data_IF_865087523525
#
_entry.id   IF_865087523525
#
_cell.length_a   1.000
_cell.length_b   1.000
_cell.length_c   1.000
_cell.angle_alpha   90.00
_cell.angle_beta   90.00
_cell.angle_gamma   90.00
#
_symmetry.space_group_name_H-M   'P 1'
#
loop_
_entity.id
_entity.type
_entity.pdbx_description
1 polymer ?
#
# COMPACT_ATOMS: atom_id res chain seq x y z
N UNK A 1 9.98 -0.59 4.56
CA UNK A 1 9.45 -0.77 3.47
C UNK A 1 10.24 -0.36 2.12
N UNK A 2 11.10 -1.23 1.40
CA UNK A 2 11.94 -0.87 0.64
C UNK A 2 11.24 -0.39 -0.90
N UNK A 3 10.20 -1.11 -0.78
CA UNK A 3 8.98 -1.05 -1.86
C UNK A 3 8.94 0.49 -2.18
N UNK A 4 8.57 1.17 -1.18
CA UNK A 4 7.99 2.83 -1.28
C UNK A 4 9.29 3.44 -1.83
N UNK A 5 10.43 3.02 -1.74
CA UNK A 5 11.91 3.76 -1.88
C UNK A 5 11.68 3.73 -3.43
N UNK A 6 11.34 3.93 -4.53
CA UNK A 6 11.52 3.82 -5.94
C UNK A 6 10.87 5.33 -6.87
N UNK A 7 11.71 5.23 -7.58
CA UNK A 7 11.36 6.69 -8.48
C UNK A 7 11.26 6.15 -9.78
N UNK A 8 10.14 6.58 -10.60
CA UNK A 8 10.01 5.81 -12.07
C UNK A 8 10.35 7.76 -12.95
N UNK A 9 10.93 7.52 -13.69
CA UNK A 9 11.35 8.43 -14.65
C UNK A 9 10.27 8.68 -15.96
N UNK A 10 10.02 9.48 -16.65
CA UNK A 10 9.35 9.41 -18.02
C UNK A 10 10.71 9.33 -18.44
N UNK A 11 9.86 9.14 -20.40
CA UNK A 11 11.04 8.69 -21.15
C UNK A 11 11.58 10.32 -21.36
N UNK A 12 10.57 11.28 -21.52
CA UNK A 12 11.38 12.66 -21.78
C UNK A 12 12.72 12.85 -21.10
N UNK A 13 12.15 12.60 -19.61
CA UNK A 13 13.35 13.02 -18.90
C UNK A 13 14.87 12.59 -19.02
N UNK A 14 14.59 11.76 -20.19
CA UNK A 14 16.18 11.90 -20.77
C UNK A 14 16.50 12.91 -21.60
N UNK A 15 15.41 13.81 -22.26
CA UNK A 15 16.12 14.76 -23.24
C UNK A 15 15.63 16.40 -22.25
N UNK A 16 15.53 15.99 -21.30
CA UNK A 16 14.79 17.16 -20.57
C UNK A 16 16.13 17.61 -19.08
N UNK A 17 17.03 16.21 -18.80
CA UNK A 17 17.89 16.67 -18.06
C UNK A 17 18.89 15.91 -18.63
N UNK A 18 20.09 15.51 -19.41
CA UNK A 18 21.13 15.64 -20.06
C UNK A 18 22.06 15.20 -19.08
N UNK A 19 22.26 16.21 -18.19
CA UNK A 19 23.48 16.22 -17.30
C UNK A 19 23.20 15.49 -16.21
N UNK A 20 21.84 14.94 -15.80
CA UNK A 20 21.55 14.27 -14.81
C UNK A 20 21.63 12.57 -15.18
N UNK A 21 21.58 12.18 -16.83
CA UNK A 21 21.93 11.05 -16.93
C UNK A 21 23.23 10.58 -17.50
N UNK A 22 24.04 12.16 -17.56
CA UNK A 22 25.35 11.56 -17.71
C UNK A 22 25.90 11.49 -15.95
N UNK A 23 25.44 12.08 -15.14
CA UNK A 23 26.06 11.87 -13.52
C UNK A 23 25.48 10.36 -13.43
N UNK A 24 24.51 9.81 -13.48
CA UNK A 24 23.89 8.36 -13.59
C UNK A 24 25.10 7.24 -14.12
N UNK A 25 25.25 8.06 -15.46
CA UNK A 25 26.54 7.05 -16.33
C UNK A 25 27.30 7.09 -15.81
N UNK A 26 28.13 8.34 -14.74
CA UNK A 26 29.16 8.39 -14.27
C UNK A 26 29.62 7.67 -13.07
N UNK A 27 28.24 7.62 -12.37
CA UNK A 27 28.17 7.37 -10.77
C UNK A 27 27.89 5.42 -10.82
N UNK A 28 27.41 4.75 -12.31
CA UNK A 28 27.42 3.27 -12.56
C UNK A 28 28.81 2.66 -12.88
N UNK A 29 29.78 3.95 -13.80
CA UNK A 29 31.14 3.54 -13.53
C UNK A 29 32.15 3.50 -12.68
N UNK A 30 31.85 4.47 -11.68
CA UNK A 30 32.83 4.70 -10.48
C UNK A 30 32.17 3.78 -9.45
N UNK A 31 30.71 3.45 -8.98
CA UNK A 31 30.07 2.02 -7.95
C UNK A 31 29.79 1.01 -8.46
N UNK A 32 30.28 0.09 -9.27
CA UNK A 32 29.75 -1.00 -9.97
C UNK A 32 29.23 -1.85 -8.82
N UNK A 33 29.97 -2.17 -8.10
CA UNK A 33 29.11 -3.12 -6.39
C UNK A 33 27.78 -2.40 -5.61
N UNK A 34 28.34 -0.74 -6.32
CA UNK A 34 26.75 -0.53 -5.69
C UNK A 34 25.07 -1.42 -6.31
N UNK A 35 25.79 -0.62 -7.73
CA UNK A 35 25.13 -0.47 -8.83
C UNK A 35 24.33 -2.37 -9.15
N UNK A 36 25.17 -3.02 -9.19
CA UNK A 36 24.64 -4.58 -9.04
C UNK A 36 23.47 -5.14 -8.20
N UNK A 37 23.51 -4.40 -6.90
CA UNK A 37 22.14 -4.34 -5.64
C UNK A 37 20.85 -3.54 -6.27
N UNK A 38 20.71 -2.98 -7.45
CA UNK A 38 20.33 -1.84 -7.72
C UNK A 38 19.33 -2.34 -8.68
N UNK A 39 18.26 -2.40 -9.27
CA UNK A 39 17.09 -2.46 -10.31
C UNK A 39 17.07 -1.10 -11.29
N UNK A 40 17.21 -1.47 -12.48
CA UNK A 40 17.28 -2.59 -13.39
C UNK A 40 18.72 -2.98 -13.89
N UNK A 41 19.21 -4.26 -14.04
CA UNK A 41 20.91 -3.67 -13.65
C UNK A 41 21.33 -4.48 -15.56
N UNK A 42 20.13 -5.18 -16.21
CA UNK A 42 20.63 -6.08 -17.61
C UNK A 42 19.66 -6.05 -18.48
N UNK A 43 18.74 -4.64 -18.54
CA UNK A 43 18.51 -4.80 -20.20
C UNK A 43 18.19 -3.03 -19.83
N UNK A 44 19.17 -2.18 -19.67
CA UNK A 44 19.26 -0.56 -20.35
C UNK A 44 17.99 0.15 -19.23
N UNK A 45 17.77 0.06 -18.26
CA UNK A 45 16.45 0.74 -17.69
C UNK A 45 15.12 0.98 -18.20
N UNK A 46 15.20 0.35 -19.63
CA UNK A 46 13.65 1.10 -19.52
C UNK A 46 12.48 0.05 -19.76
N UNK A 47 11.47 0.47 -19.28
CA UNK A 47 10.20 -0.22 -19.07
C UNK A 47 8.91 0.55 -19.67
N UNK A 48 8.12 -0.27 -19.48
CA UNK A 48 6.74 0.86 -20.26
C UNK A 48 6.86 1.93 -20.67
N UNK A 49 6.55 2.11 -21.55
CA UNK A 49 6.41 3.46 -22.75
C UNK A 49 8.00 4.49 -22.11
N UNK A 50 9.18 3.41 -22.40
CA UNK A 50 10.46 4.19 -22.73
C UNK A 50 10.86 4.75 -20.94
N UNK A 51 9.88 4.58 -19.58
CA UNK A 51 10.02 5.18 -18.62
C UNK A 51 11.14 3.80 -17.70
N UNK A 52 12.07 4.97 -17.15
CA UNK A 52 13.28 4.38 -16.37
C UNK A 52 13.10 4.33 -14.76
N UNK A 53 13.44 3.02 -14.18
CA UNK A 53 13.29 2.87 -12.77
C UNK A 53 14.21 2.97 -11.64
N UNK A 54 14.26 4.09 -10.97
CA UNK A 54 15.76 3.83 -9.55
C UNK A 54 14.70 2.80 -8.68
N UNK A 55 15.55 2.17 -8.30
CA UNK A 55 14.79 1.10 -7.49
C UNK A 55 15.92 0.18 -6.77
N UNK A 56 16.09 -0.21 -4.85
CA UNK A 56 16.48 -1.39 -4.45
C UNK A 56 16.03 -2.87 -4.73
N UNK A 57 14.67 -3.01 -5.21
CA UNK A 57 14.44 -4.02 -5.49
C UNK A 57 13.86 -3.98 -7.24
N UNK A 58 14.72 -5.33 -7.42
CA UNK A 58 14.43 -5.34 -9.21
C UNK A 58 13.33 -6.46 -9.24
N UNK A 59 13.02 -6.64 -9.83
CA UNK A 59 12.04 -7.92 -10.80
C UNK A 59 11.86 -9.21 -9.81
N UNK A 60 13.05 -9.62 -9.41
CA UNK A 60 13.43 -10.60 -8.75
C UNK A 60 12.86 -10.36 -7.12
N UNK A 61 13.62 -9.84 -6.51
CA UNK A 61 13.39 -9.30 -5.03
C UNK A 61 12.04 -8.42 -4.93
N UNK A 62 11.10 -7.86 -5.78
CA UNK A 62 9.94 -7.48 -5.75
C UNK A 62 8.84 -8.45 -5.87
N UNK A 63 9.33 -9.76 -6.81
CA UNK A 63 8.08 -10.81 -6.38
C UNK A 63 8.13 -11.58 -5.26
N UNK A 64 9.75 -11.64 -4.87
CA UNK A 64 10.06 -12.14 -3.15
C UNK A 64 8.32 -11.35 -2.19
N UNK A 65 9.27 -10.07 -2.37
CA UNK A 65 8.48 -9.20 -1.18
C UNK A 65 6.75 -9.51 -1.55
N UNK A 66 6.76 -9.33 -2.49
CA UNK A 66 4.68 -9.41 -3.26
C UNK A 66 4.48 -10.74 -2.87
N UNK A 67 4.89 -11.76 -2.83
CA UNK A 67 4.60 -13.39 -2.24
C UNK A 67 4.67 -13.12 -1.16
N UNK A 68 5.27 -12.65 -0.39
CA UNK A 68 4.69 -12.51 1.24
C UNK A 68 3.76 -11.30 1.56
N UNK A 69 3.84 -10.57 1.07
CA UNK A 69 2.88 -9.12 1.41
C UNK A 69 1.65 -9.24 1.08
N UNK A 70 1.08 -10.19 0.25
CA UNK A 70 0.00 -10.45 -0.57
C UNK A 70 -0.66 -11.66 0.02
N UNK A 71 0.15 -12.37 0.79
CA UNK A 71 -0.43 -14.26 1.45
C UNK A 71 -0.87 -13.61 2.69
N UNK A 72 -2.29 -14.26 2.84
CA UNK A 72 -3.24 -13.98 3.88
C UNK A 72 -3.08 -14.63 4.89
N UNK A 73 -2.35 -15.96 4.91
CA UNK A 73 -1.76 -16.27 6.06
C UNK A 73 -0.31 -15.51 6.80
N UNK A 74 0.03 -14.30 5.98
CA UNK A 74 0.87 -13.36 6.44
C UNK A 74 0.90 -11.76 6.88
N UNK A 75 0.82 -10.89 5.67
CA UNK A 75 0.70 -9.57 5.70
C UNK A 75 -0.75 -9.14 5.05
N UNK A 76 -1.50 -9.58 4.18
CA UNK A 76 -2.87 -9.40 3.96
C UNK A 76 -4.20 -9.68 4.55
N UNK A 77 -4.32 -9.26 5.11
CA UNK A 77 -5.54 -8.80 6.12
C UNK A 77 -6.50 -8.97 5.37
N UNK A 78 -7.95 -8.96 5.25
CA UNK A 78 -9.08 -9.25 4.97
C UNK A 78 -9.64 -6.99 5.29
N UNK A 79 -9.04 -6.58 5.74
CA UNK A 79 -8.83 -5.26 5.80
C UNK A 79 -7.68 -4.14 5.77
N UNK A 80 -7.16 -4.93 5.03
CA UNK A 80 -5.33 -4.04 4.59
C UNK A 80 -4.45 -5.09 5.07
N UNK A 81 -2.78 -4.61 4.71
CA UNK A 81 -1.75 -5.23 5.06
C UNK A 81 -1.78 -4.79 5.98
N UNK A 82 -1.46 -5.87 7.25
CA UNK A 82 -1.39 -6.23 8.49
C UNK A 82 0.33 -5.70 8.83
N UNK A 83 0.65 -5.00 10.25
CA UNK A 83 1.85 -4.24 10.56
C UNK A 83 3.14 -5.34 10.92
N UNK A 84 2.64 -6.48 11.06
CA UNK A 84 3.28 -7.73 11.28
C UNK A 84 2.82 -9.01 10.67
N UNK A 85 3.33 -9.77 10.30
CA UNK A 85 2.74 -11.28 9.57
C UNK A 85 2.07 -11.70 10.85
N UNK A 86 0.86 -12.51 10.24
CA UNK A 86 -0.05 -13.28 11.36
C UNK A 86 0.82 -13.93 10.90
N UNK A 87 1.83 -14.78 10.42
CA UNK A 87 2.67 -16.19 10.39
C UNK A 87 3.16 -16.10 12.09
N UNK A 88 3.88 -14.80 12.84
CA UNK A 88 4.28 -14.66 14.08
C UNK A 88 3.15 -14.85 15.13
N UNK A 89 1.80 -15.18 14.91
CA UNK A 89 0.89 -15.27 16.36
C UNK A 89 1.39 -16.66 16.40
N UNK A 90 1.84 -17.71 15.76
CA UNK A 90 2.34 -19.34 16.01
C UNK A 90 3.80 -19.47 16.26
N UNK A 91 4.31 -18.30 15.65
CA UNK A 91 5.87 -18.36 15.75
C UNK A 91 6.44 -16.90 15.94
N UNK A 92 6.29 -16.70 16.93
CA UNK A 92 6.91 -15.13 17.18
C UNK A 92 8.20 -14.94 17.38
N UNK A 93 9.20 -13.62 17.43
CA UNK A 93 10.41 -13.52 17.46
C UNK A 93 10.82 -13.43 18.88
N UNK A 94 11.79 -14.71 19.17
CA UNK A 94 12.20 -14.49 21.00
C UNK A 94 13.67 -14.14 20.97
N UNK A 95 13.94 -13.56 21.55
CA UNK A 95 15.26 -12.92 21.79
C UNK A 95 14.92 -12.84 23.57
N UNK A 96 16.34 -13.68 23.71
CA UNK A 96 16.75 -13.64 25.41
C UNK A 96 18.04 -13.11 25.69
N UNK A 97 17.68 -12.44 26.77
CA UNK A 97 19.06 -11.62 27.21
C UNK A 97 18.73 -11.18 28.83
N UNK A 98 19.87 -11.41 29.74
CA UNK A 98 20.01 -10.96 31.13
C UNK A 98 19.04 -12.25 31.87
N UNK A 99 18.81 -13.34 31.45
CA UNK A 99 17.44 -14.43 31.72
C UNK A 99 16.19 -13.87 31.88
N UNK A 100 15.45 -12.68 30.46
CA UNK A 100 14.14 -12.38 30.16
C UNK A 100 14.48 -12.71 29.26
N UNK A 101 13.13 -13.20 28.84
CA UNK A 101 12.38 -13.75 27.44
C UNK A 101 11.72 -12.40 27.11
N UNK A 102 11.92 -11.71 25.93
CA UNK A 102 11.54 -10.58 24.93
C UNK A 102 10.88 -11.42 23.65
N UNK A 103 9.61 -11.14 23.82
CA UNK A 103 8.49 -12.14 22.38
C UNK A 103 8.01 -10.99 21.88
N UNK A 104 8.13 -11.15 20.55
CA UNK A 104 7.45 -10.39 19.34
C UNK A 104 6.22 -11.07 18.55
N UNK A 105 5.42 -11.19 19.25
CA UNK A 105 4.04 -11.59 18.76
C UNK A 105 3.23 -10.93 17.66
N UNK A 106 2.53 -11.77 17.15
CA UNK A 106 1.74 -10.96 16.20
C UNK A 106 0.15 -10.79 17.05
N UNK A 107 -0.25 -9.44 17.21
CA UNK A 107 -1.65 -8.79 17.92
C UNK A 107 -2.18 -8.25 17.46
N UNK A 108 -3.26 -9.07 16.78
CA UNK A 108 -4.31 -7.57 15.28
C UNK A 108 -4.80 -6.91 16.41
N UNK A 109 -4.87 -6.47 17.72
CA UNK A 109 -5.68 -5.34 18.16
C UNK A 109 -4.64 -4.21 18.54
N UNK A 110 -5.24 -4.38 20.41
CA UNK A 110 -4.48 -3.23 21.29
C UNK A 110 -3.25 -4.42 21.52
N UNK A 111 -1.95 -3.49 22.04
CA UNK A 111 -0.94 -4.04 22.61
C UNK A 111 -0.85 -5.10 24.15
N UNK A 112 -0.81 -6.25 24.58
CA UNK A 112 -0.48 -6.78 25.22
C UNK A 112 0.52 -6.38 26.59
N UNK A 113 1.24 -4.92 26.01
CA UNK A 113 2.29 -4.78 26.94
C UNK A 113 2.02 -2.97 27.54
N UNK A 114 2.44 -2.50 28.61
CA UNK A 114 2.60 -0.87 28.93
C UNK A 114 3.48 -0.26 28.53
N UNK A 115 4.01 -0.87 27.47
CA UNK A 115 5.30 -0.14 26.36
C UNK A 115 4.66 1.10 25.86
N UNK A 116 5.20 2.24 25.97
CA UNK A 116 4.69 3.20 25.04
C UNK A 116 3.17 3.66 25.01
N UNK A 117 2.46 3.19 26.16
CA UNK A 117 1.01 3.88 26.91
C UNK A 117 0.05 2.57 26.60
N UNK A 118 0.47 2.19 26.54
CA UNK A 118 -0.32 0.32 26.43
C UNK A 118 -1.39 0.27 25.14
N UNK A 119 -1.78 1.23 24.57
CA UNK A 119 -2.42 0.78 23.57
C UNK A 119 -1.85 1.27 21.94
N UNK A 120 -0.83 1.63 21.28
CA UNK A 120 -0.29 1.83 20.44
C UNK A 120 0.09 0.46 20.01
N UNK A 121 -0.18 0.01 19.40
CA UNK A 121 0.44 -1.43 18.37
C UNK A 121 0.76 -1.61 17.07
N UNK A 122 1.86 -2.37 16.69
CA UNK A 122 2.74 -2.32 15.68
C UNK A 122 2.94 -3.73 15.37
N UNK A 123 2.32 -4.16 15.81
CA UNK A 123 2.38 -5.67 15.72
C UNK A 123 1.29 -6.66 15.25
N UNK A 124 0.45 -6.13 14.22
CA UNK A 124 -0.33 -6.94 13.74
C UNK A 124 -1.66 -5.88 13.32
N UNK A 125 -1.82 -4.90 13.90
CA UNK A 125 -2.87 -4.14 13.51
C UNK A 125 -3.01 -3.92 11.78
N UNK A 126 -3.80 -3.18 11.06
CA UNK A 126 -3.67 -2.39 9.82
C UNK A 126 -3.52 -0.69 10.03
N UNK A 127 -2.40 -0.43 9.75
CA UNK A 127 -2.42 1.25 9.36
C UNK A 127 -2.48 1.98 8.27
N UNK A 128 -3.51 2.97 8.25
CA UNK A 128 -3.63 3.56 6.96
C UNK A 128 -2.36 4.19 6.30
N UNK A 129 -1.36 5.13 7.13
CA UNK A 129 -0.66 5.31 6.05
C UNK A 129 -0.08 4.09 5.85
N UNK A 130 0.28 3.58 6.22
CA UNK A 130 1.47 2.42 5.78
C UNK A 130 1.02 1.95 4.33
N UNK A 131 -0.22 1.47 4.62
CA UNK A 131 -1.27 0.94 3.25
C UNK A 131 -1.35 1.96 1.90
N UNK A 132 -1.39 3.46 2.33
CA UNK A 132 -1.60 4.37 1.72
C UNK A 132 -0.01 4.28 0.74
N UNK A 133 1.39 4.33 1.17
CA UNK A 133 2.86 4.25 0.96
C UNK A 133 2.88 2.61 0.22
N UNK A 134 1.89 1.97 0.42
CA UNK A 134 1.93 0.90 -0.47
C UNK A 134 1.73 0.74 -1.70
N UNK A 135 0.17 1.33 -1.24
CA UNK A 135 -1.15 1.81 -2.34
C UNK A 135 -0.12 2.66 -3.82
N UNK A 136 0.75 3.63 -3.25
CA UNK A 136 1.69 4.83 -4.25
C UNK A 136 2.50 3.95 -4.90
N UNK A 137 3.32 2.95 -4.15
CA UNK A 137 4.02 2.27 -4.50
C UNK A 137 4.24 1.63 -5.70
N UNK A 138 3.28 0.58 -5.87
CA UNK A 138 2.64 -0.24 -6.10
C UNK A 138 1.91 0.40 -7.95
N UNK A 139 1.30 1.65 -7.36
CA UNK A 139 0.75 2.26 -8.55
C UNK A 139 2.33 3.12 -9.29
N UNK A 140 3.28 3.15 -8.61
CA UNK A 140 4.58 3.85 -8.90
C UNK A 140 5.26 3.00 -9.93
N UNK A 141 5.17 1.53 -9.47
CA UNK A 141 5.95 0.67 -9.70
C UNK A 141 5.10 0.21 -11.63
N UNK A 142 3.82 0.08 -11.22
CA UNK A 142 3.07 -0.33 -12.35
C UNK A 142 3.47 0.76 -13.58
N UNK A 143 3.59 1.94 -13.22
CA UNK A 143 3.86 2.89 -14.46
C UNK A 143 5.28 2.37 -15.12
N UNK A 144 6.40 1.64 -14.22
CA UNK A 144 7.10 0.92 -15.23
C UNK A 144 7.15 -0.03 -15.45
N UNK A 145 6.61 -1.02 -14.91
CA UNK A 145 6.30 -2.88 -15.51
C UNK A 145 5.50 -2.92 -16.37
N UNK A 146 4.14 -1.62 -16.41
CA UNK A 146 3.11 -1.83 -17.30
C UNK A 146 2.02 -3.27 -16.97
N UNK A 147 1.78 -3.73 -18.22
CA UNK A 147 0.72 -4.87 -17.43
C UNK A 147 1.62 -6.07 -18.33
N UNK A 148 2.82 -5.81 -18.30
CA UNK A 148 3.66 -7.39 -17.87
C UNK A 148 4.51 -7.97 -16.92
N UNK A 149 4.36 -7.07 -15.40
CA UNK A 149 4.53 -7.66 -14.67
C UNK A 149 3.33 -7.77 -13.45
N UNK A 150 2.99 -9.20 -13.69
CA UNK A 150 2.23 -9.88 -12.79
C UNK A 150 2.44 -10.92 -11.47
N UNK A 151 1.31 -10.75 -10.74
CA UNK A 151 1.57 -11.34 -9.48
C UNK A 151 0.00 -11.92 -9.26
N UNK A 152 0.14 -13.54 -7.74
CA UNK A 152 -0.92 -13.45 -7.67
C UNK A 152 -1.73 -12.73 -6.41
N UNK A 153 -2.66 -12.36 -6.39
CA UNK A 153 -3.66 -11.87 -5.19
C UNK A 153 -4.62 -12.09 -5.14
N UNK A 154 -4.69 -12.58 -3.98
CA UNK A 154 -4.12 -13.19 -2.97
C UNK A 154 -2.80 -14.27 -3.62
N UNK A 155 -1.78 -14.08 -2.56
CA UNK A 155 -0.94 -15.21 -2.76
C UNK A 155 -1.37 -16.66 -2.96
N UNK A 156 -1.18 -17.87 -3.66
CA UNK A 156 -1.50 -18.96 -4.17
C UNK A 156 -2.78 -19.06 -4.41
N UNK A 157 -3.72 -17.93 -5.02
CA UNK A 157 -5.05 -17.42 -5.50
C UNK A 157 -4.98 -18.44 -7.03
N UNK A 158 -4.11 -18.50 -7.34
CA UNK A 158 -4.23 -18.93 -9.34
C UNK A 158 -3.93 -18.28 -10.15
N UNK A 159 -4.66 -17.14 -10.05
CA UNK A 159 -5.17 -15.52 -11.00
C UNK A 159 -4.27 -14.89 -10.77
N UNK A 160 -3.15 -14.22 -12.02
CA UNK A 160 -2.12 -13.43 -11.81
C UNK A 160 -2.66 -11.85 -12.47
N UNK A 161 -2.40 -11.12 -11.90
CA UNK A 161 -2.83 -9.48 -11.82
C UNK A 161 -1.79 -8.87 -11.97
N UNK A 162 -2.44 -7.19 -12.21
CA UNK A 162 -1.01 -6.38 -12.15
C UNK A 162 -1.24 -5.55 -11.20
N UNK A 163 0.40 -4.78 -10.83
CA UNK A 163 0.68 -3.85 -9.81
C UNK A 163 -0.74 -2.96 -9.71
N UNK A 164 -1.53 -2.25 -10.95
CA UNK A 164 -2.46 -1.70 -10.55
C UNK A 164 -3.43 -2.52 -9.70
N UNK A 165 -3.75 -3.56 -9.98
CA UNK A 165 -5.04 -4.37 -9.80
C UNK A 165 -5.22 -4.65 -7.84
N UNK A 166 -3.38 -5.28 -8.06
CA UNK A 166 -3.14 -5.71 -6.44
C UNK A 166 -3.10 -3.97 -5.44
N UNK A 167 -2.93 -2.90 -6.22
CA UNK A 167 -3.42 -1.75 -5.85
C UNK A 167 -4.72 -1.61 -5.36
N UNK A 168 -5.63 -1.32 -5.80
CA UNK A 168 -7.14 -1.65 -5.71
C UNK A 168 -7.44 -2.55 -4.97
N UNK A 169 -7.24 -3.71 -4.93
CA UNK A 169 -7.61 -4.50 -4.19
C UNK A 169 -7.36 -4.21 -2.37
N UNK A 170 -5.76 -3.73 -2.58
CA UNK A 170 -5.54 -3.01 -1.32
C UNK A 170 -6.79 -2.14 -0.19
N UNK A 171 -6.89 -1.34 -1.85
CA UNK A 171 -7.79 -0.15 -1.50
C UNK A 171 -8.85 -0.63 -1.12
N UNK A 172 -9.63 -1.40 -1.84
CA UNK A 172 -10.71 -2.25 -1.33
C UNK A 172 -11.02 -3.15 0.04
N UNK A 173 -10.12 -3.28 0.17
CA UNK A 173 -10.00 -3.90 1.52
C UNK A 173 -10.21 -3.30 2.69
N UNK A 174 -9.31 -2.04 2.32
CA UNK A 174 -9.28 -0.78 3.14
C UNK A 174 -10.94 -0.47 3.06
N UNK A 175 -11.38 -0.12 2.42
CA UNK A 175 -12.11 0.31 2.12
C UNK A 175 -13.65 -0.47 3.13
N UNK A 176 -13.64 -1.59 2.82
CA UNK A 176 -14.50 -2.71 3.92
C UNK A 176 -14.56 -2.64 5.27
N UNK A 177 -13.47 -1.64 5.55
CA UNK A 177 -13.42 -1.43 7.07
C UNK A 177 -14.69 -0.36 7.00
N UNK A 178 -15.21 1.00 6.71
CA UNK A 178 -16.26 1.69 6.73
C UNK A 178 -17.37 0.99 5.91
N UNK A 179 -17.33 0.26 4.75
CA UNK A 179 -18.77 -0.14 4.67
C UNK A 179 -19.19 -1.20 5.31
N UNK A 180 -20.51 -1.35 5.19
CA UNK A 180 -21.67 -2.31 5.20
C UNK A 180 -21.27 -3.52 4.64
N UNK A 181 -21.25 -4.69 5.83
CA UNK A 181 -21.07 -5.86 5.14
C UNK A 181 -22.77 -6.26 4.60
N UNK A 182 -22.75 -7.98 4.34
CA UNK A 182 -23.92 -8.27 4.04
C UNK A 182 -25.27 -8.50 5.42
N UNK A 183 -24.63 -8.52 6.60
CA UNK A 183 -25.34 -8.27 7.81
C UNK A 183 -25.83 -6.85 8.15
N UNK A 184 -25.48 -6.19 7.48
CA UNK A 184 -25.58 -4.12 7.74
C UNK A 184 -24.89 -4.23 8.53
N UNK A 185 -23.27 -4.62 8.91
CA UNK A 185 -22.24 -4.10 10.23
C UNK A 185 -21.32 -3.59 9.87
N UNK A 186 -20.73 -2.57 10.24
CA UNK A 186 -19.75 -1.67 9.62
C UNK A 186 -18.16 -2.65 10.67
N UNK A 187 -17.60 -2.40 9.75
CA UNK A 187 -16.36 -3.38 10.73
C UNK A 187 -16.08 -2.45 11.49
N UNK A 188 -15.30 -1.22 11.13
CA UNK A 188 -14.69 -0.14 12.01
C UNK A 188 -15.48 0.29 13.23
N UNK A 189 -16.55 -0.62 13.90
CA UNK A 189 -17.46 -0.12 15.13
C UNK A 189 -17.11 -1.27 15.77
N UNK A 190 -16.74 -2.63 14.99
CA UNK A 190 -16.39 -3.53 15.82
C UNK A 190 -17.56 -4.18 16.48
N UNK A 191 -17.55 -4.31 17.94
CA UNK A 191 -18.58 -5.45 18.69
C UNK A 191 -19.43 -4.16 19.23
N UNK A 192 -19.63 -2.76 18.69
CA UNK A 192 -19.85 -1.53 19.67
C UNK A 192 -21.64 -1.57 18.62
N UNK A 193 -22.38 -1.86 20.04
CA UNK A 193 -24.10 -1.94 19.25
C UNK A 193 -24.41 -0.67 18.81
N UNK A 194 -24.23 0.47 19.93
CA UNK A 194 -24.18 1.58 19.42
C UNK A 194 -24.03 2.27 18.29
N UNK A 195 -23.00 2.21 17.59
CA UNK A 195 -22.34 2.99 16.65
C UNK A 195 -22.84 2.07 15.41
N UNK A 196 -23.35 0.59 15.79
CA UNK A 196 -23.91 -0.36 14.84
C UNK A 196 -25.82 -0.24 14.17
N UNK A 197 -26.25 0.09 14.96
CA UNK A 197 -27.88 -0.02 15.52
C UNK A 197 -28.29 1.27 15.52
N UNK A 198 -27.76 2.36 16.29
CA UNK A 198 -28.79 3.35 16.86
C UNK A 198 -28.50 3.95 15.35
N UNK A 199 -30.13 4.53 14.76
CA UNK A 199 -30.34 5.01 13.79
C UNK A 199 -29.54 6.48 13.74
N UNK A 200 -29.41 7.61 14.73
CA UNK A 200 -28.73 8.99 14.96
C UNK A 200 -26.95 8.35 14.83
N UNK A 201 -26.69 7.37 14.91
CA UNK A 201 -25.24 7.05 15.17
C UNK A 201 -24.81 6.18 14.18
N UNK A 202 -25.36 5.03 13.38
CA UNK A 202 -24.80 4.30 12.22
C UNK A 202 -24.32 4.55 11.08
N UNK A 203 -24.39 6.15 10.64
CA UNK A 203 -23.68 6.62 9.75
C UNK A 203 -23.32 8.01 10.17
N UNK A 204 -22.67 8.03 11.47
CA UNK A 204 -21.46 9.18 11.60
C UNK A 204 -20.45 8.57 12.16
N UNK A 205 -19.09 8.18 10.78
CA UNK A 205 -18.57 7.04 10.40
C UNK A 205 -17.60 7.88 10.88
N UNK A 206 -16.62 7.16 12.53
CA UNK A 206 -15.54 7.50 12.97
C UNK A 206 -14.43 7.29 12.26
N UNK A 207 -13.52 8.21 12.23
CA UNK A 207 -12.03 7.85 11.52
C UNK A 207 -11.17 7.07 12.83
N UNK A 208 -10.70 6.16 13.19
CA UNK A 208 -9.37 5.40 13.68
C UNK A 208 -8.05 5.58 13.75
N UNK A 209 -7.33 5.79 14.69
CA UNK A 209 -5.73 6.43 14.82
C UNK A 209 -5.30 4.35 13.66
N UNK A 210 -5.92 3.22 14.30
CA UNK A 210 -5.12 1.82 13.33
C UNK A 210 -6.53 0.92 13.47
N UNK A 211 -6.54 -0.03 12.62
CA UNK A 211 -7.75 -1.26 12.35
C UNK A 211 -7.49 -2.00 12.88
N UNK A 212 -7.90 -2.95 13.83
CA UNK A 212 -7.72 -4.68 13.41
C UNK A 212 -7.56 -5.74 12.71
N UNK A 213 -6.54 -6.29 12.75
CA UNK A 213 -5.60 -6.88 11.56
C UNK A 213 -6.78 -7.78 10.70
N UNK A 214 -7.63 -8.36 11.71
CA UNK A 214 -8.38 -9.97 11.39
C UNK A 214 -10.22 -8.98 11.53
N UNK A 215 -10.59 -8.15 11.91
CA UNK A 215 -11.86 -8.41 11.89
C UNK A 215 -12.11 -6.44 11.34
N UNK A 216 -11.28 -5.55 11.56
CA UNK A 216 -11.83 -4.51 10.77
C UNK A 216 -12.03 -3.21 11.95
N UNK A 217 -12.24 -3.82 13.68
CA UNK A 217 -12.49 -3.41 14.51
C UNK A 217 -11.86 -1.74 14.80
N UNK A 218 -12.20 -0.49 14.40
CA UNK A 218 -11.49 0.76 14.58
C UNK A 218 -10.83 1.10 15.96
N UNK A 219 -9.36 1.18 16.27
CA UNK A 219 -9.20 1.04 17.75
C UNK A 219 -8.19 2.34 17.52
N UNK A 220 -7.74 2.81 19.04
CA UNK A 220 -6.91 4.29 19.07
C UNK A 220 -8.04 5.31 19.33
N UNK A 221 -7.39 6.02 19.03
CA UNK A 221 -8.22 7.41 18.90
C UNK A 221 -9.10 7.48 17.66
N UNK A 222 -10.83 7.83 18.45
CA UNK A 222 -11.49 7.55 16.80
C UNK A 222 -12.04 8.79 16.39
N UNK A 223 -11.15 9.82 16.41
CA UNK A 223 -11.16 11.24 15.64
C UNK A 223 -10.38 11.65 14.73
N UNK A 224 -9.17 10.67 14.34
CA UNK A 224 -8.26 10.80 13.39
C UNK A 224 -8.70 10.86 11.75
N UNK A 225 -9.36 12.13 11.67
CA UNK A 225 -9.14 12.29 10.44
C UNK A 225 -7.92 12.86 9.32
N UNK A 226 -6.66 12.79 10.15
CA UNK A 226 -5.41 12.97 9.90
C UNK A 226 -5.53 11.69 8.36
N UNK A 227 -4.91 11.00 9.11
CA UNK A 227 -3.95 9.93 7.70
C UNK A 227 -5.34 9.32 8.03
N UNK A 228 -6.15 8.56 8.29
CA UNK A 228 -6.58 7.89 8.10
C UNK A 228 -8.32 8.26 6.95
N UNK A 229 -8.44 9.51 7.21
CA UNK A 229 -8.76 10.47 6.26
C UNK A 229 -8.62 9.90 4.55
N UNK A 230 -7.04 9.67 4.55
CA UNK A 230 -6.62 9.60 3.04
C UNK A 230 -7.71 8.31 2.75
N UNK A 231 -8.42 7.85 3.31
CA UNK A 231 -9.37 6.35 2.39
C UNK A 231 -10.06 7.22 1.68
N UNK A 232 -10.69 8.75 1.72
CA UNK A 232 -11.30 9.19 0.40
C UNK A 232 -10.82 9.48 -0.17
N UNK A 233 -9.60 9.91 -0.75
CA UNK A 233 -8.85 9.99 -1.52
C UNK A 233 -8.12 8.36 -2.44
N UNK A 234 -8.41 7.92 -1.50
CA UNK A 234 -8.23 6.30 -2.63
C UNK A 234 -9.65 5.87 -2.94
N UNK A 235 -10.51 5.80 -2.28
CA UNK A 235 -11.98 5.80 -2.92
C UNK A 235 -12.21 6.69 -4.75
N UNK A 236 -11.80 7.80 -4.02
CA UNK A 236 -11.79 8.95 -4.84
C UNK A 236 -11.04 8.69 -6.26
N UNK A 237 -9.72 7.86 -6.11
CA UNK A 237 -8.39 7.65 -7.10
C UNK A 237 -9.13 6.66 -7.89
N UNK A 238 -9.83 5.43 -7.56
CA UNK A 238 -9.98 4.16 -7.92
C UNK A 238 -11.70 3.85 -8.42
N UNK A 239 -12.16 5.02 -8.12
CA UNK A 239 -13.27 5.40 -8.75
C UNK A 239 -13.64 5.99 -10.01
N UNK A 240 -12.36 6.79 -10.72
CA UNK A 240 -12.01 7.82 -11.40
C UNK A 240 -11.11 6.84 -12.42
N UNK A 241 -9.96 6.40 -12.03
CA UNK A 241 -8.82 6.25 -12.60
C UNK A 241 -8.69 4.96 -12.85
N UNK A 242 -8.69 4.33 -14.14
CA UNK A 242 -8.29 2.68 -15.10
C UNK A 242 -6.58 2.66 -15.05
N UNK A 243 -6.21 1.92 -15.28
CA UNK A 243 -5.53 1.86 -15.64
C UNK A 243 -4.49 1.92 -16.75
N UNK A 244 -5.28 2.22 -17.54
CA UNK A 244 -4.88 2.56 -18.68
C UNK A 244 -4.53 4.45 -18.40
N UNK A 245 -5.16 5.29 -17.80
CA UNK A 245 -5.33 6.81 -17.45
C UNK A 245 -3.65 6.62 -16.43
N UNK A 246 -2.93 6.16 -16.35
CA UNK A 246 -1.24 6.38 -15.42
C UNK A 246 -0.98 6.03 -16.11
N UNK A 247 -1.25 5.81 -18.19
CA UNK A 247 0.11 5.83 -19.06
C UNK A 247 0.36 7.23 -19.20
N UNK A 248 -0.56 7.85 -19.09
CA UNK A 248 -0.87 9.56 -19.18
C UNK A 248 0.72 10.21 -19.01
N UNK A 249 1.17 11.42 -18.84
CA UNK A 249 1.94 12.27 -18.21
C UNK A 249 1.28 12.33 -17.56
N UNK A 250 1.99 12.23 -15.71
CA UNK A 250 1.44 12.72 -14.35
C UNK A 250 0.88 14.46 -14.15
N UNK A 251 1.14 15.29 -15.02
CA UNK A 251 0.67 16.24 -15.07
C UNK A 251 -0.96 16.96 -15.77
N UNK A 252 -0.37 15.50 -16.66
CA UNK A 252 -2.21 15.48 -17.94
C UNK A 252 -3.23 15.05 -17.07
N UNK A 253 -2.62 13.74 -16.04
CA UNK A 253 -3.77 13.21 -14.98
C UNK A 253 -4.22 13.87 -14.18
N UNK A 254 -3.22 14.68 -13.41
CA UNK A 254 -3.54 15.63 -12.20
C UNK A 254 -4.24 16.67 -12.67
N UNK A 255 -4.40 16.86 -13.53
CA UNK A 255 -5.20 18.20 -14.50
C UNK A 255 -6.53 17.46 -14.96
N UNK A 256 -6.51 16.46 -15.40
CA UNK A 256 -7.88 15.74 -15.20
C UNK A 256 -8.67 15.15 -14.46
N UNK A 257 -7.77 15.06 -13.40
CA UNK A 257 -8.82 14.54 -12.18
C UNK A 257 -9.00 15.86 -11.20
N UNK A 258 -7.93 17.03 -11.37
CA UNK A 258 -8.77 18.34 -10.70
C UNK A 258 -9.84 18.90 -11.49
N UNK A 259 -9.87 18.70 -12.67
CA UNK A 259 -10.69 19.57 -13.62
C UNK A 259 -12.26 18.44 -13.28
N UNK A 260 -12.33 17.36 -13.37
CA UNK A 260 -13.65 16.79 -13.16
C UNK A 260 -13.58 16.89 -11.50
N UNK A 261 -13.48 16.85 -10.37
CA UNK A 261 -13.33 17.29 -9.12
C UNK A 261 -14.08 18.80 -9.09
N UNK A 262 -13.67 20.16 -10.02
CA UNK A 262 -14.00 21.31 -9.55
C UNK A 262 -14.90 21.65 -10.63
N UNK A 263 -14.83 21.12 -11.65
CA UNK A 263 -15.65 21.12 -13.11
C UNK A 263 -17.12 20.57 -13.05
N UNK A 264 -17.31 19.56 -12.20
CA UNK A 264 -18.32 18.40 -12.73
C UNK A 264 -18.48 18.46 -13.54
N UNK A 265 -17.64 18.22 -14.55
CA UNK A 265 -17.88 17.69 -16.40
C UNK A 265 -17.32 16.34 -16.44
N UNK A 266 -18.35 15.36 -16.77
CA UNK A 266 -17.41 14.08 -16.62
C UNK A 266 -16.64 14.17 -18.23
N UNK A 267 -15.07 14.33 -18.19
CA UNK A 267 -14.46 14.58 -19.00
C UNK A 267 -14.40 13.39 -20.04
N UNK A 268 -15.09 13.21 -21.39
CA UNK A 268 -15.55 11.95 -22.04
C UNK A 268 -14.59 11.45 -22.22
N UNK A 269 -15.09 9.91 -21.69
CA UNK A 269 -14.00 8.82 -21.91
C UNK A 269 -13.64 8.85 -23.73
N UNK A 270 -12.30 9.25 -24.30
CA UNK A 270 -11.68 8.76 -25.33
C UNK A 270 -10.84 7.57 -25.51
#
# INVERSE_FOLDING_TARGET
LPLCATTVFEASAVEHYPKLMEMIALFRKRHPGVVSHVAPTDQGFIGHKGRRLLSILNKQKLERVLAYMLDENEFLGPHGIRSLSKYHLEHPFVFHVGGQEYKVQYLPGESNTGMFGGNSNWRGPVWMPVNVLLIRALLNLYMFYGDDFKVQCPTGSGPYVTLFEVAREISHRLAGAFLRDKKGRRPVYGGTAKFQNDPHWRDLILFYEYFHGDNGAGLGASHQTGWTGSIARLLDLFGRVEAKDLEMEIGQLADRIVKEQVGGEKIGRN
#
